data_IF_385722862619
#
_entry.id   IF_385722862619
#
_cell.length_a   1.000
_cell.length_b   1.000
_cell.length_c   1.000
_cell.angle_alpha   90.00
_cell.angle_beta   90.00
_cell.angle_gamma   90.00
#
_symmetry.space_group_name_H-M   'P 1'
#
loop_
_entity.id
_entity.type
_entity.pdbx_description
1 polymer ?
#
# COMPACT_ATOMS: atom_id res chain seq x y z
N UNK A 1 -12.97 -19.79 21.01
CA UNK A 1 -13.95 -18.35 20.55
C UNK A 1 -13.99 -17.74 22.29
N UNK A 2 -13.56 -16.79 22.77
CA UNK A 2 -13.66 -15.66 23.70
C UNK A 2 -14.40 -14.58 23.24
N UNK A 3 -15.74 -14.82 23.18
CA UNK A 3 -16.44 -13.34 22.62
C UNK A 3 -16.56 -12.77 23.95
N UNK A 4 -15.59 -12.23 24.56
CA UNK A 4 -16.26 -11.48 25.86
C UNK A 4 -16.68 -9.92 25.55
N UNK A 5 -17.57 -9.87 26.02
CA UNK A 5 -19.00 -8.43 25.89
C UNK A 5 -17.89 -7.36 26.45
N UNK A 6 -17.92 -6.84 25.15
CA UNK A 6 -17.48 -5.45 25.44
C UNK A 6 -18.30 -4.45 26.74
N UNK A 7 -17.75 -3.75 27.64
CA UNK A 7 -18.38 -3.07 28.84
C UNK A 7 -19.01 -2.07 27.81
N UNK A 8 -20.09 -1.25 28.11
CA UNK A 8 -21.31 -0.25 27.41
C UNK A 8 -19.96 0.66 27.22
N UNK A 9 -20.30 1.14 25.63
CA UNK A 9 -19.13 1.47 24.95
C UNK A 9 -19.29 2.92 25.30
N UNK A 10 -18.19 3.80 26.32
CA UNK A 10 -19.27 5.13 26.43
C UNK A 10 -19.27 5.88 25.28
N UNK A 11 -20.17 7.46 25.52
CA UNK A 11 -20.81 7.90 24.08
C UNK A 11 -18.84 8.30 23.46
N UNK A 12 -19.24 7.54 22.03
CA UNK A 12 -18.19 7.95 20.90
C UNK A 12 -18.58 9.91 20.70
N UNK A 13 -17.66 10.31 20.53
CA UNK A 13 -17.24 11.52 19.94
C UNK A 13 -16.64 11.09 18.84
N UNK A 14 -17.43 11.94 17.47
CA UNK A 14 -17.41 12.35 16.04
C UNK A 14 -16.16 13.82 16.49
N UNK A 15 -15.30 13.77 15.60
CA UNK A 15 -14.41 14.75 14.96
C UNK A 15 -15.08 15.56 13.77
N UNK A 16 -15.64 16.50 13.45
CA UNK A 16 -16.66 17.04 12.42
C UNK A 16 -16.11 16.99 11.23
N UNK A 17 -14.50 17.23 11.57
CA UNK A 17 -13.87 17.17 10.20
C UNK A 17 -13.52 15.73 9.08
N UNK A 18 -13.43 14.80 10.04
CA UNK A 18 -12.36 13.38 9.95
C UNK A 18 -13.55 12.49 10.10
N UNK A 19 -14.79 12.42 10.42
CA UNK A 19 -15.37 11.30 10.28
C UNK A 19 -15.00 10.34 11.69
N UNK A 20 -13.81 10.19 12.40
CA UNK A 20 -13.62 9.00 13.13
C UNK A 20 -14.11 9.36 14.31
N UNK A 21 -14.45 8.17 15.28
CA UNK A 21 -15.21 8.09 16.34
C UNK A 21 -14.25 7.75 17.26
N UNK A 22 -13.98 7.84 18.38
CA UNK A 22 -13.27 8.39 19.41
C UNK A 22 -13.92 8.08 20.81
N UNK A 23 -13.53 7.39 21.47
CA UNK A 23 -14.33 6.91 23.13
C UNK A 23 -13.83 8.72 23.46
N UNK A 24 -14.79 9.31 24.03
CA UNK A 24 -15.11 10.49 25.01
C UNK A 24 -13.71 10.97 25.62
N UNK A 25 -13.51 9.67 26.72
CA UNK A 25 -12.58 10.24 27.80
C UNK A 25 -11.15 10.37 27.14
N UNK A 26 -10.85 9.47 26.06
CA UNK A 26 -9.87 9.23 25.51
C UNK A 26 -9.50 10.53 24.55
N UNK A 27 -10.47 10.99 23.30
CA UNK A 27 -10.25 12.13 23.10
C UNK A 27 -10.27 13.77 23.76
N UNK A 28 -11.07 13.49 24.69
CA UNK A 28 -11.11 15.15 25.76
C UNK A 28 -9.77 14.86 26.41
N UNK A 29 -8.79 13.65 27.18
CA UNK A 29 -7.42 13.78 27.88
C UNK A 29 -6.55 13.64 26.70
N UNK A 30 -6.98 13.35 25.47
CA UNK A 30 -5.81 13.61 24.35
C UNK A 30 -5.59 15.21 23.64
N UNK A 31 -6.69 15.75 23.32
CA UNK A 31 -7.05 16.93 23.17
C UNK A 31 -6.03 17.70 24.36
N UNK A 32 -6.49 17.39 25.88
CA UNK A 32 -6.12 18.38 26.97
C UNK A 32 -4.13 18.57 27.15
N UNK A 33 -3.96 17.21 26.45
CA UNK A 33 -2.37 16.87 26.37
C UNK A 33 -1.50 17.71 25.35
N UNK A 34 -2.14 17.28 23.88
CA UNK A 34 -1.50 17.39 22.87
C UNK A 34 -2.46 18.65 21.82
N UNK A 35 -3.23 19.27 21.97
CA UNK A 35 -4.21 19.93 21.42
C UNK A 35 -4.61 19.56 19.89
N UNK A 36 -4.68 18.33 19.54
CA UNK A 36 -4.34 17.94 18.17
C UNK A 36 -5.34 16.94 18.02
N UNK A 37 -5.47 16.25 16.79
CA UNK A 37 -6.20 14.67 16.16
C UNK A 37 -5.19 13.57 16.04
N UNK A 38 -5.58 12.83 16.75
CA UNK A 38 -4.22 11.32 16.94
C UNK A 38 -3.87 10.85 15.65
N UNK A 39 -4.63 11.01 14.87
CA UNK A 39 -4.72 10.01 13.31
C UNK A 39 -4.01 11.24 12.71
N UNK A 40 -4.39 12.40 12.64
CA UNK A 40 -4.02 13.50 11.33
C UNK A 40 -3.20 14.31 11.71
N UNK A 41 -2.81 14.48 12.97
CA UNK A 41 -2.16 15.84 14.14
C UNK A 41 -2.53 17.60 13.29
N UNK A 42 -3.90 17.42 13.32
CA UNK A 42 -5.01 18.40 12.63
C UNK A 42 -5.08 19.20 14.45
N UNK A 43 -5.08 20.43 14.27
CA UNK A 43 -5.83 21.50 15.45
C UNK A 43 -6.64 20.61 16.30
N UNK A 44 -7.30 20.49 16.98
CA UNK A 44 -8.97 19.99 17.57
C UNK A 44 -8.92 20.79 19.03
N UNK A 45 -10.40 21.54 18.89
CA UNK A 45 -10.57 21.98 19.89
C UNK A 45 -11.63 21.27 20.58
N UNK A 46 -11.87 21.09 22.21
CA UNK A 46 -12.73 20.35 22.46
C UNK A 46 -14.52 20.70 21.99
N UNK A 47 -14.69 21.70 21.45
CA UNK A 47 -16.02 22.22 21.03
C UNK A 47 -16.53 21.28 19.53
N UNK A 48 -15.64 21.04 18.94
CA UNK A 48 -15.28 20.76 17.79
C UNK A 48 -16.00 18.64 17.55
N UNK A 49 -16.09 18.28 19.19
CA UNK A 49 -16.23 17.27 19.40
C UNK A 49 -18.16 17.13 19.36
N UNK A 50 -18.41 16.17 18.09
CA UNK A 50 -19.94 15.60 18.53
C UNK A 50 -20.62 14.58 19.14
N UNK A 51 -21.19 14.49 20.37
CA UNK A 51 -21.48 13.25 20.85
C UNK A 51 -22.38 12.10 20.33
N UNK A 52 -22.00 11.07 19.53
CA UNK A 52 -22.74 10.17 18.75
C UNK A 52 -23.37 9.15 20.24
N UNK A 53 -24.64 9.34 19.98
CA UNK A 53 -25.53 7.97 20.97
C UNK A 53 -25.51 6.91 20.21
N UNK A 54 -24.44 5.99 20.70
CA UNK A 54 -24.30 4.26 20.35
C UNK A 54 -25.76 3.81 20.88
N UNK A 55 -26.89 2.97 20.78
CA UNK A 55 -27.17 2.12 20.98
C UNK A 55 -26.54 0.65 21.66
N UNK A 56 -25.95 0.98 23.30
CA UNK A 56 -25.73 -0.03 23.73
C UNK A 56 -26.53 -1.86 24.08
N UNK A 57 -25.83 -2.33 23.11
CA UNK A 57 -26.56 -3.47 22.49
C UNK A 57 -25.46 -3.85 23.90
N UNK A 58 -25.67 -4.79 25.23
CA UNK A 58 -25.09 -4.93 26.34
C UNK A 58 -25.39 -6.47 25.94
N UNK A 59 -24.38 -7.47 25.74
CA UNK A 59 -23.97 -8.84 25.88
C UNK A 59 -24.18 -9.19 27.11
N UNK A 60 -25.32 -10.08 27.45
CA UNK A 60 -25.58 -10.66 28.84
C UNK A 60 -24.00 -11.27 29.48
N UNK A 61 -23.68 -10.85 30.41
CA UNK A 61 -22.44 -11.49 31.11
C UNK A 61 -22.32 -12.91 31.36
N UNK A 62 -21.37 -13.61 31.08
CA UNK A 62 -21.77 -15.20 31.63
C UNK A 62 -22.18 -15.55 33.23
N UNK A 63 -22.55 -16.35 33.23
CA UNK A 63 -23.42 -16.44 34.59
C UNK A 63 -22.39 -16.58 35.71
N UNK A 64 -20.99 -17.01 35.03
CA UNK A 64 -19.78 -17.47 36.03
C UNK A 64 -19.09 -16.54 36.76
N UNK A 65 -19.30 -14.93 36.25
CA UNK A 65 -18.64 -14.32 36.80
C UNK A 65 -19.38 -13.10 37.52
N UNK A 66 -19.71 -14.20 38.72
CA UNK A 66 -20.87 -13.11 39.96
C UNK A 66 -19.77 -13.37 41.05
N UNK A 67 -18.61 -13.79 41.29
CA UNK A 67 -17.84 -13.93 42.05
C UNK A 67 -16.60 -13.67 42.43
N UNK A 68 -16.09 -12.71 43.53
CA UNK A 68 -14.90 -12.18 43.23
C UNK A 68 -13.66 -12.51 42.70
N UNK A 69 -13.70 -14.39 43.54
CA UNK A 69 -12.09 -15.26 42.24
C UNK A 69 -12.49 -15.58 41.34
N UNK A 70 -13.94 -15.57 40.38
CA UNK A 70 -14.15 -15.36 39.22
C UNK A 70 -13.54 -14.28 38.41
N UNK A 71 -13.72 -12.88 39.16
CA UNK A 71 -13.19 -11.81 38.34
C UNK A 71 -11.65 -11.24 38.35
N UNK A 72 -11.12 -12.18 39.81
CA UNK A 72 -9.97 -11.93 39.51
C UNK A 72 -9.14 -12.82 38.62
N UNK A 73 -9.64 -14.18 38.30
CA UNK A 73 -8.71 -15.06 37.95
C UNK A 73 -9.23 -14.97 36.25
N UNK A 74 -10.14 -14.06 36.13
CA UNK A 74 -11.00 -13.27 34.15
C UNK A 74 -9.67 -12.13 34.06
N UNK A 75 -9.59 -10.96 35.05
CA UNK A 75 -8.01 -10.52 35.37
C UNK A 75 -6.92 -10.84 35.21
N UNK A 76 -6.33 -11.61 35.55
CA UNK A 76 -5.24 -12.36 35.72
C UNK A 76 -5.08 -13.00 34.26
N UNK A 77 -5.96 -13.72 33.26
CA UNK A 77 -6.51 -14.00 31.92
C UNK A 77 -6.23 -12.60 31.10
N UNK A 78 -6.79 -11.84 31.51
CA UNK A 78 -6.58 -10.51 30.18
C UNK A 78 -5.38 -9.86 30.58
N UNK A 79 -4.28 -9.72 31.60
CA UNK A 79 -3.43 -8.51 31.71
C UNK A 79 -2.14 -10.02 31.17
N UNK A 80 -2.54 -11.25 31.24
CA UNK A 80 -1.54 -12.37 30.73
C UNK A 80 -1.67 -12.29 29.18
N UNK A 81 -2.84 -11.97 28.79
CA UNK A 81 -3.21 -11.81 27.52
C UNK A 81 -2.50 -10.44 26.79
N UNK A 82 -2.60 -9.58 27.15
CA UNK A 82 -2.07 -7.96 26.92
C UNK A 82 -1.32 -8.09 26.96
N UNK A 83 0.02 -9.12 28.04
CA UNK A 83 1.18 -9.00 27.91
C UNK A 83 1.89 -9.50 27.10
N UNK A 84 1.46 -10.70 26.79
CA UNK A 84 1.77 -11.62 25.33
C UNK A 84 1.13 -10.95 24.06
N UNK A 85 0.17 -10.47 24.04
CA UNK A 85 0.26 -9.40 22.99
C UNK A 85 1.06 -8.09 22.92
N UNK A 86 1.21 -7.47 24.34
CA UNK A 86 2.21 -6.27 23.80
C UNK A 86 3.68 -6.99 23.44
N UNK A 87 3.95 -7.92 23.71
CA UNK A 87 5.21 -8.63 23.32
C UNK A 87 5.66 -9.01 21.75
N UNK A 88 3.71 -9.38 21.25
CA UNK A 88 4.24 -9.77 20.05
C UNK A 88 4.35 -8.55 19.38
N UNK A 89 3.85 -7.80 19.50
CA UNK A 89 3.71 -6.75 18.95
C UNK A 89 4.81 -5.78 18.73
N UNK A 90 6.13 -5.92 19.45
CA UNK A 90 7.06 -5.37 20.09
C UNK A 90 8.27 -6.38 19.02
N UNK A 91 7.75 -7.24 18.97
CA UNK A 91 8.33 -8.74 18.16
C UNK A 91 8.42 -8.13 16.85
N UNK A 92 7.33 -8.16 16.35
CA UNK A 92 6.37 -7.94 14.90
C UNK A 92 6.96 -6.73 15.03
N UNK A 93 7.29 -5.46 15.31
CA UNK A 93 7.98 -4.35 14.86
C UNK A 93 9.28 -4.15 14.92
N UNK A 94 10.07 -4.86 15.77
CA UNK A 94 11.85 -5.04 15.47
C UNK A 94 11.73 -5.75 14.39
N UNK A 95 11.27 -7.04 14.15
CA UNK A 95 11.11 -7.78 12.89
C UNK A 95 11.37 -6.90 11.26
N UNK A 96 9.85 -6.74 11.51
CA UNK A 96 9.66 -5.51 10.36
C UNK A 96 10.69 -4.05 10.07
N UNK A 97 11.34 -3.88 11.14
CA UNK A 97 12.59 -2.65 10.86
C UNK A 97 13.65 -3.50 10.04
N UNK A 98 13.95 -4.54 10.68
CA UNK A 98 14.85 -5.43 10.16
C UNK A 98 14.41 -6.03 8.62
N UNK A 99 13.56 -6.34 8.66
CA UNK A 99 12.90 -6.32 7.20
C UNK A 99 13.03 -4.89 6.10
N UNK A 100 12.93 -4.08 7.17
CA UNK A 100 12.72 -2.94 6.12
C UNK A 100 14.24 -2.56 5.85
N UNK A 101 15.15 -2.62 6.91
CA UNK A 101 16.60 -2.20 6.89
C UNK A 101 17.41 -3.42 5.45
N UNK A 102 17.02 -4.18 5.56
CA UNK A 102 17.42 -5.14 4.40
C UNK A 102 17.03 -5.00 2.64
N UNK A 103 15.43 -4.79 3.00
CA UNK A 103 14.91 -4.02 1.73
C UNK A 103 15.55 -2.69 1.11
N UNK A 104 15.70 -1.95 2.06
CA UNK A 104 16.70 -0.77 1.45
C UNK A 104 18.13 -0.83 1.23
N UNK A 105 19.07 -1.84 1.93
CA UNK A 105 20.11 -2.16 1.78
C UNK A 105 19.83 -3.02 -0.44
N UNK A 106 18.78 -3.67 -0.14
CA UNK A 106 18.94 -4.40 -2.04
C UNK A 106 18.29 -3.66 -2.03
N UNK A 107 17.43 -2.31 -2.42
CA UNK A 107 17.06 -1.15 -3.45
C UNK A 107 18.06 -0.73 -3.79
N UNK A 108 19.19 0.06 -2.67
CA UNK A 108 20.56 0.58 -2.94
C UNK A 108 21.43 0.03 -4.06
N UNK A 109 21.56 -1.24 -3.58
CA UNK A 109 22.39 -2.28 -4.73
C UNK A 109 21.48 -2.36 -6.34
N UNK A 110 20.74 -2.17 -6.37
CA UNK A 110 19.55 -2.69 -7.33
C UNK A 110 20.14 -0.65 -7.80
N UNK A 111 19.89 0.37 -7.52
CA UNK A 111 19.86 1.22 -7.85
C UNK A 111 21.43 1.44 -8.75
N UNK A 112 22.31 1.09 -7.95
CA UNK A 112 23.80 1.63 -8.24
C UNK A 112 23.97 0.26 -9.87
N UNK A 113 23.42 -1.17 -9.84
CA UNK A 113 23.18 -2.00 -10.67
C UNK A 113 22.53 -1.46 -11.80
N UNK A 114 21.32 -0.91 -11.90
CA UNK A 114 20.29 0.16 -13.06
C UNK A 114 21.63 1.04 -13.34
N UNK A 115 21.90 1.49 -12.45
CA UNK A 115 22.89 3.02 -12.96
C UNK A 115 24.28 2.06 -13.98
N UNK A 116 24.45 1.25 -13.35
CA UNK A 116 25.77 0.60 -14.65
C UNK A 116 25.06 0.16 -15.42
N UNK A 117 24.10 -0.93 -15.49
CA UNK A 117 23.33 -1.32 -16.95
C UNK A 117 23.06 -0.15 -17.93
N UNK A 118 22.44 0.72 -17.19
CA UNK A 118 22.05 1.62 -17.83
C UNK A 118 22.95 2.64 -18.96
N UNK A 119 24.50 3.07 -18.52
CA UNK A 119 25.65 3.03 -19.08
C UNK A 119 25.81 2.34 -19.94
N UNK A 120 26.01 1.17 -19.64
CA UNK A 120 26.21 -0.68 -20.70
C UNK A 120 25.54 -0.41 -21.98
N UNK A 121 24.09 -0.01 -21.27
CA UNK A 121 23.25 -0.03 -22.40
C UNK A 121 23.86 1.15 -23.59
N UNK A 122 23.91 2.39 -23.14
CA UNK A 122 24.22 3.49 -23.65
C UNK A 122 25.17 3.82 -24.75
N UNK A 123 26.82 2.94 -23.83
CA UNK A 123 27.76 2.43 -24.78
C UNK A 123 27.30 1.72 -26.00
N UNK A 124 26.79 0.44 -25.52
CA UNK A 124 25.84 -0.42 -26.84
C UNK A 124 25.30 0.31 -27.69
N UNK A 125 24.25 1.46 -27.62
CA UNK A 125 24.00 1.76 -28.46
C UNK A 125 24.62 3.38 -28.99
N UNK A 126 25.78 3.76 -28.29
CA UNK A 126 26.75 4.91 -28.81
C UNK A 126 27.60 3.86 -30.45
N UNK A 127 28.01 2.69 -29.54
CA UNK A 127 28.76 2.35 -30.68
C UNK A 127 27.70 1.39 -32.22
N UNK A 128 26.81 0.86 -31.54
CA UNK A 128 25.61 0.46 -32.95
C UNK A 128 25.01 1.82 -33.76
N UNK A 129 24.99 2.89 -33.39
CA UNK A 129 24.64 3.98 -34.07
C UNK A 129 26.06 4.65 -34.77
N UNK A 130 26.97 4.36 -34.00
CA UNK A 130 28.42 4.71 -34.98
C UNK A 130 28.97 3.52 -36.14
N UNK A 131 28.90 2.40 -35.89
CA UNK A 131 28.39 1.51 -36.67
C UNK A 131 27.70 1.41 -37.93
N UNK A 132 26.23 2.14 -37.76
CA UNK A 132 25.59 2.13 -38.88
C UNK A 132 25.72 3.42 -39.35
N UNK A 133 26.39 4.60 -38.86
CA UNK A 133 27.22 5.65 -39.57
C UNK A 133 28.38 5.67 -40.72
N UNK A 134 29.03 4.32 -40.09
CA UNK A 134 30.68 4.32 -41.12
C UNK A 134 30.08 3.41 -42.15
N UNK A 135 29.21 2.58 -41.69
CA UNK A 135 28.22 1.73 -43.16
C UNK A 135 27.77 2.69 -43.85
N UNK A 136 27.62 3.98 -43.50
CA UNK A 136 27.09 4.89 -44.46
C UNK A 136 27.81 6.07 -44.83
N UNK A 137 29.00 5.85 -45.49
CA UNK A 137 30.08 6.74 -45.93
C UNK A 137 30.45 6.40 -47.14
N UNK A 138 31.10 7.08 -48.02
CA UNK A 138 30.16 7.21 -49.62
C UNK A 138 30.75 7.13 -50.68
N UNK A 139 30.30 5.76 -50.84
CA UNK A 139 30.65 5.31 -52.29
C UNK A 139 29.29 4.85 -53.23
N UNK A 140 29.25 5.51 -54.37
CA UNK A 140 27.65 6.09 -54.90
C UNK A 140 27.07 5.07 -55.48
N UNK A 141 26.62 3.68 -54.52
CA UNK A 141 25.09 3.20 -55.02
C UNK A 141 23.84 3.37 -54.81
N UNK A 142 23.15 4.20 -55.36
CA UNK A 142 21.41 4.81 -54.86
C UNK A 142 20.88 3.94 -54.51
N UNK A 143 20.95 3.37 -53.09
CA UNK A 143 20.23 2.68 -52.07
C UNK A 143 19.16 3.49 -51.73
N UNK A 144 18.17 3.36 -52.61
CA UNK A 144 16.77 3.64 -52.31
C UNK A 144 16.93 3.62 -50.68
N UNK A 145 16.18 4.61 -49.66
CA UNK A 145 15.77 4.71 -48.63
C UNK A 145 14.26 4.08 -49.19
N UNK A 146 13.44 2.98 -48.88
CA UNK A 146 12.48 2.86 -49.13
C UNK A 146 11.89 3.34 -48.21
N UNK A 147 11.44 4.49 -48.86
CA UNK A 147 10.69 5.71 -48.37
C UNK A 147 9.39 5.12 -48.01
N UNK A 148 9.03 4.67 -46.49
CA UNK A 148 7.69 3.94 -46.61
C UNK A 148 6.90 3.53 -48.15
N UNK A 149 7.48 2.63 -48.68
CA UNK A 149 6.24 2.08 -49.67
C UNK A 149 5.22 1.90 -48.50
N UNK A 150 4.06 2.37 -49.15
CA UNK A 150 2.31 2.42 -47.89
C UNK A 150 2.57 0.52 -48.03
N UNK A 151 2.09 0.01 -46.92
CA UNK A 151 1.68 -0.98 -46.86
C UNK A 151 0.01 -1.01 -48.05
N UNK A 152 0.72 -2.14 -48.47
CA UNK A 152 -0.81 -2.55 -49.64
C UNK A 152 -1.96 -2.44 -49.11
N UNK A 153 -2.50 -1.63 -49.38
CA UNK A 153 -4.19 -1.16 -49.34
C UNK A 153 -4.52 -2.72 -48.38
N UNK A 154 -4.48 -3.79 -48.91
CA UNK A 154 -5.12 -4.99 -48.31
C UNK A 154 -4.50 -5.21 -46.39
N UNK A 155 -3.77 -4.79 -46.69
CA UNK A 155 -2.52 -5.23 -45.20
C UNK A 155 -2.30 -3.95 -44.16
N UNK A 156 -2.91 -3.14 -44.83
CA UNK A 156 -3.43 -1.75 -43.79
C UNK A 156 -4.60 -1.92 -43.62
N UNK A 157 -5.77 -2.13 -44.53
CA UNK A 157 -6.85 -2.57 -43.46
C UNK A 157 -6.82 -3.57 -42.70
N UNK A 158 -6.29 -4.94 -42.89
CA UNK A 158 -6.20 -5.35 -42.11
C UNK A 158 -5.62 -5.39 -40.52
N UNK A 159 -4.35 -4.25 -40.96
CA UNK A 159 -3.59 -3.50 -39.14
C UNK A 159 -5.11 -2.82 -38.01
N UNK A 160 -5.79 -1.91 -39.48
CA UNK A 160 -6.66 -1.42 -38.66
C UNK A 160 -7.66 -2.08 -38.36
N UNK A 161 -7.87 -3.16 -38.89
CA UNK A 161 -9.41 -3.85 -38.36
C UNK A 161 -8.55 -4.47 -36.74
N UNK A 162 -7.18 -5.26 -36.60
CA UNK A 162 -7.11 -5.72 -35.69
C UNK A 162 -6.79 -4.79 -34.82
N UNK A 163 -6.62 -3.32 -34.91
CA UNK A 163 -6.31 -2.24 -34.14
C UNK A 163 -7.86 -2.17 -33.24
N UNK A 164 -8.77 -2.24 -34.30
CA UNK A 164 -10.21 -1.40 -34.13
C UNK A 164 -10.72 -2.66 -32.73
N UNK A 165 -10.56 -4.15 -33.36
CA UNK A 165 -10.72 -5.15 -32.49
C UNK A 165 -10.30 -4.64 -31.18
N UNK A 166 -9.02 -4.74 -30.87
CA UNK A 166 -7.84 -4.62 -29.58
C UNK A 166 -8.74 -3.25 -28.95
N UNK A 167 -9.33 -2.26 -29.53
CA UNK A 167 -9.43 -1.51 -28.85
C UNK A 167 -11.09 -1.26 -28.19
N UNK A 168 -11.64 -2.22 -29.07
CA UNK A 168 -13.13 -2.20 -28.31
C UNK A 168 -13.18 -3.54 -27.96
N UNK A 169 -11.85 -4.35 -27.33
CA UNK A 169 -11.64 -5.46 -26.51
C UNK A 169 -10.50 -4.62 -25.47
N UNK A 170 -10.84 -3.59 -24.72
CA UNK A 170 -9.98 -3.48 -23.36
C UNK A 170 -9.83 -4.06 -22.70
N UNK A 171 -8.91 -5.03 -22.81
CA UNK A 171 -8.24 -5.72 -21.98
C UNK A 171 -6.83 -6.32 -22.51
N UNK A 172 -5.57 -5.07 -22.08
CA UNK A 172 -4.19 -6.00 -22.22
C UNK A 172 -4.62 -7.49 -21.52
N UNK A 173 -3.37 -8.50 -22.40
CA UNK A 173 -3.25 -9.53 -21.98
C UNK A 173 -2.37 -9.51 -21.37
N UNK A 174 -2.45 -9.54 -19.41
CA UNK A 174 -1.26 -9.93 -19.10
C UNK A 174 -0.58 -11.02 -19.49
N UNK A 175 0.50 -10.48 -19.89
CA UNK A 175 1.59 -11.90 -20.10
C UNK A 175 1.96 -12.41 -19.05
N UNK A 176 1.91 -13.90 -19.11
CA UNK A 176 1.84 -15.13 -17.93
C UNK A 176 3.45 -14.98 -17.63
N UNK A 177 3.72 -15.05 -16.59
CA UNK A 177 4.94 -15.97 -15.55
C UNK A 177 5.09 -16.94 -16.52
N UNK A 178 6.84 -17.42 -16.66
CA UNK A 178 7.45 -18.65 -17.36
C UNK A 178 7.86 -19.37 -15.76
N UNK A 179 7.71 -20.11 -15.02
CA UNK A 179 8.48 -21.23 -14.40
C UNK A 179 7.27 -22.75 -15.05
N UNK A 180 8.04 -23.75 -14.74
CA UNK A 180 9.24 -24.32 -13.57
C UNK A 180 10.43 -23.39 -14.27
#
# INVERSE_FOLDING_TARGET
MSTNGAPARPPAELTRRLGVAYEKRLIEQYINEHGTEPGTGQVLAPEDLLPVKSSSVVRPRPPTLTSIPALLATFQNEWDTLALETYNIREQLARTREELATALYQHDAAVRVIARLTRERDEARESLSKVTVTGTAPDGEEMMIDSVETLPEELAERVDEIHQRDARSGRFPRAGSPRP
#
